data_IF_144965540207
#
_entry.id   IF_144965540207
#
_cell.length_a   1.000
_cell.length_b   1.000
_cell.length_c   1.000
_cell.angle_alpha   90.00
_cell.angle_beta   90.00
_cell.angle_gamma   90.00
#
_symmetry.space_group_name_H-M   'P 1'
#
loop_
_entity.id
_entity.type
_entity.pdbx_description
1 polymer ?
#
# COMPACT_ATOMS: atom_id res chain seq x y z
N UNK A 1 -13.41 9.88 -1.44
CA UNK A 1 -13.61 9.82 -2.71
C UNK A 1 -13.60 8.26 -2.82
N UNK A 2 -14.20 8.45 -4.16
CA UNK A 2 -13.94 6.65 -4.62
C UNK A 2 -12.19 6.42 -4.40
N UNK A 3 -11.89 5.61 -4.70
CA UNK A 3 -10.42 4.98 -4.78
C UNK A 3 -9.54 5.64 -6.27
N UNK A 4 -10.67 5.45 -7.44
CA UNK A 4 -10.24 4.96 -8.71
C UNK A 4 -10.38 7.22 -9.17
N UNK A 5 -10.70 8.08 -8.29
CA UNK A 5 -10.21 9.58 -8.19
C UNK A 5 -9.05 10.17 -7.96
N UNK A 6 -8.20 9.01 -7.21
CA UNK A 6 -6.95 9.50 -6.68
C UNK A 6 -5.60 10.19 -7.81
N UNK A 7 -5.63 9.28 -9.32
CA UNK A 7 -5.23 9.92 -10.36
C UNK A 7 -5.87 11.01 -10.71
N UNK A 8 -7.19 11.22 -11.05
CA UNK A 8 -7.98 12.36 -11.27
C UNK A 8 -7.37 13.31 -11.08
N UNK A 9 -7.48 13.68 -9.63
CA UNK A 9 -7.00 14.63 -9.05
C UNK A 9 -5.53 15.30 -8.80
N UNK A 10 -4.55 14.23 -9.04
CA UNK A 10 -3.19 14.38 -9.09
C UNK A 10 -2.86 14.77 -10.41
N UNK A 11 -3.67 14.48 -11.12
CA UNK A 11 -3.77 15.06 -13.10
C UNK A 11 -4.44 16.29 -12.57
N UNK A 12 -5.04 16.93 -11.73
CA UNK A 12 -5.74 18.67 -12.14
C UNK A 12 -5.09 19.25 -10.46
N UNK A 13 -3.70 19.07 -10.52
CA UNK A 13 -3.20 19.42 -9.45
C UNK A 13 -3.57 19.82 -8.26
N UNK A 14 -4.46 19.19 -7.87
CA UNK A 14 -5.52 18.82 -6.67
C UNK A 14 -4.64 18.46 -5.33
N UNK A 15 -3.66 17.71 -5.54
CA UNK A 15 -2.71 16.68 -4.79
C UNK A 15 -1.25 17.26 -4.88
N UNK A 16 -0.71 17.53 -3.41
CA UNK A 16 0.66 18.29 -3.76
C UNK A 16 1.79 16.72 -2.77
N UNK A 17 1.54 16.01 -2.50
CA UNK A 17 1.87 14.84 -1.54
C UNK A 17 0.85 13.56 -1.49
N UNK A 18 1.66 12.09 -1.51
CA UNK A 18 1.00 10.94 -1.18
C UNK A 18 1.89 10.41 -0.28
N UNK A 19 1.04 10.22 0.96
CA UNK A 19 1.61 9.38 2.22
C UNK A 19 1.14 8.29 2.51
N UNK A 20 1.53 7.01 2.56
CA UNK A 20 0.69 5.97 2.61
C UNK A 20 1.77 5.13 3.92
N UNK A 21 0.28 4.29 4.37
CA UNK A 21 1.08 2.97 5.68
C UNK A 21 1.83 2.13 4.90
N UNK A 22 2.36 0.76 5.73
CA UNK A 22 3.01 -0.14 4.98
C UNK A 22 2.75 -1.13 6.25
N UNK A 23 2.32 -2.11 5.78
CA UNK A 23 2.12 -3.93 6.35
C UNK A 23 3.17 -4.67 6.15
N UNK A 24 4.32 -4.63 4.92
CA UNK A 24 5.27 -4.66 5.50
C UNK A 24 6.23 -4.18 4.45
N UNK A 25 7.56 -3.82 4.62
CA UNK A 25 8.74 -3.47 3.74
C UNK A 25 9.94 -4.22 3.87
N UNK A 26 10.62 -4.52 2.34
CA UNK A 26 11.64 -5.34 2.16
C UNK A 26 12.80 -4.67 2.58
N UNK A 27 13.99 -5.87 2.84
CA UNK A 27 15.33 -5.14 2.90
C UNK A 27 15.70 -4.08 1.46
N UNK A 28 15.10 -4.85 0.37
CA UNK A 28 15.09 -3.51 -1.12
C UNK A 28 14.48 -2.45 -1.41
N UNK A 29 13.53 -2.01 0.04
CA UNK A 29 12.79 -0.96 0.12
C UNK A 29 11.66 -0.87 -0.56
N UNK A 30 10.92 -2.07 -1.11
CA UNK A 30 9.97 -2.49 -1.69
C UNK A 30 8.17 -2.24 -0.96
N UNK A 31 7.79 -1.89 -0.61
CA UNK A 31 6.62 -1.44 -0.07
C UNK A 31 5.47 -2.59 -0.41
N UNK A 32 5.08 -3.03 1.00
CA UNK A 32 3.72 -4.08 0.68
C UNK A 32 2.49 -3.48 1.27
N UNK A 33 1.54 -3.00 0.88
CA UNK A 33 0.60 -2.77 1.73
C UNK A 33 -1.00 -2.62 1.14
N UNK A 34 -2.08 -1.84 1.92
CA UNK A 34 -3.26 -2.56 1.06
C UNK A 34 -3.49 -2.15 -0.24
N UNK A 35 -3.83 -3.05 -0.97
CA UNK A 35 -4.20 -3.17 -2.74
C UNK A 35 -4.71 -1.94 -3.00
N UNK A 36 -4.29 -1.11 -3.91
CA UNK A 36 -4.22 -0.13 -4.35
C UNK A 36 -3.12 0.62 -4.57
N UNK A 37 -2.34 0.76 -3.45
CA UNK A 37 -1.41 1.50 -3.44
C UNK A 37 -0.36 1.29 -4.44
N UNK A 38 -0.45 0.36 -5.02
CA UNK A 38 0.73 0.42 -6.28
C UNK A 38 0.39 1.19 -7.60
N UNK A 39 -1.03 1.24 -7.81
CA UNK A 39 -1.65 2.05 -8.99
C UNK A 39 -1.46 3.52 -8.16
N UNK A 40 -1.79 3.91 -6.90
CA UNK A 40 -1.43 5.61 -6.01
C UNK A 40 -0.05 6.12 -6.38
N UNK A 41 0.82 5.06 -6.70
CA UNK A 41 1.94 5.42 -6.65
C UNK A 41 2.62 5.42 -8.11
N UNK A 42 1.77 4.80 -8.82
CA UNK A 42 2.07 4.76 -10.63
C UNK A 42 1.73 6.01 -11.16
N UNK A 43 0.23 6.48 -10.23
CA UNK A 43 -0.49 7.91 -10.93
C UNK A 43 0.27 8.95 -10.17
N UNK A 44 1.14 9.35 -9.21
CA UNK A 44 1.52 10.07 -8.17
C UNK A 44 3.43 10.02 -9.30
N UNK A 45 3.78 8.81 -9.51
CA UNK A 45 5.30 9.37 -10.66
C UNK A 45 4.33 9.94 -11.65
N UNK A 46 3.66 9.60 -12.43
CA UNK A 46 3.08 10.11 -13.94
C UNK A 46 3.09 11.58 -13.83
N UNK A 47 2.55 12.45 -12.44
CA UNK A 47 2.02 13.53 -12.53
C UNK A 47 3.13 14.17 -11.48
N UNK A 48 3.96 13.39 -11.15
CA UNK A 48 5.18 14.43 -10.52
C UNK A 48 4.84 14.76 -8.76
N UNK A 49 3.84 14.04 -8.54
CA UNK A 49 3.86 14.03 -7.09
C UNK A 49 4.56 13.31 -6.33
N UNK A 50 5.34 13.21 -5.11
CA UNK A 50 6.14 12.45 -4.28
C UNK A 50 5.09 11.49 -3.75
N UNK A 51 5.53 10.81 -3.60
CA UNK A 51 5.37 9.16 -2.78
C UNK A 51 6.34 9.32 -1.98
N UNK A 52 5.65 9.37 -0.52
CA UNK A 52 5.78 8.61 0.61
C UNK A 52 5.69 7.36 1.29
N UNK A 53 6.04 6.52 1.97
CA UNK A 53 5.62 5.09 2.32
C UNK A 53 6.45 5.71 4.18
N UNK A 54 5.20 5.78 4.87
CA UNK A 54 5.52 5.82 6.69
C UNK A 54 5.19 4.48 7.27
N UNK A 55 6.24 4.38 7.60
CA UNK A 55 6.44 2.96 8.92
C UNK A 55 7.56 2.69 9.94
N UNK A 56 7.39 2.32 11.00
CA UNK A 56 7.70 1.61 12.01
C UNK A 56 9.52 1.10 11.45
N UNK A 57 10.41 0.46 12.50
CA UNK A 57 11.13 -0.61 11.99
C UNK A 57 10.74 -1.75 11.83
N UNK A 58 9.77 -1.71 12.83
CA UNK A 58 9.31 -3.12 12.60
C UNK A 58 8.33 -3.79 11.25
N UNK A 59 8.27 -2.92 11.27
CA UNK A 59 7.41 -3.45 9.30
C UNK A 59 8.76 -3.67 8.38
N UNK A 60 10.04 -3.42 8.88
CA UNK A 60 11.24 -4.02 7.54
C UNK A 60 11.92 -5.22 8.11
N UNK A 61 11.06 -5.58 6.80
CA UNK A 61 11.44 -7.38 6.97
C UNK A 61 13.09 -7.64 6.75
N UNK A 62 13.73 -7.47 6.78
CA UNK A 62 15.06 -7.57 6.31
C UNK A 62 15.22 -8.74 6.29
N UNK A 63 14.92 -10.11 6.46
CA UNK A 63 14.99 -11.32 5.60
C UNK A 63 14.56 -11.27 4.04
N UNK A 64 13.35 -10.23 3.92
CA UNK A 64 12.75 -10.36 2.00
C UNK A 64 13.74 -9.15 1.60
N UNK A 65 14.27 -9.86 0.15
CA UNK A 65 15.13 -8.84 -0.07
C UNK A 65 14.43 -8.11 -1.28
N UNK A 66 13.29 -8.39 -2.24
CA UNK A 66 12.17 -8.17 -3.18
C UNK A 66 10.74 -7.72 -2.97
N UNK A 67 10.24 -7.27 -3.01
CA UNK A 67 9.04 -7.28 -3.00
C UNK A 67 7.81 -8.81 -3.73
N UNK A 68 8.56 -9.19 -4.32
CA UNK A 68 8.18 -10.47 -5.13
C UNK A 68 7.91 -11.40 -4.65
N UNK A 69 8.94 -11.63 -3.48
CA UNK A 69 9.00 -13.02 -2.41
C UNK A 69 8.44 -12.44 -1.12
N UNK A 70 7.11 -11.25 -1.51
CA UNK A 70 6.06 -11.03 -0.16
C UNK A 70 5.05 -11.88 -0.38
N UNK A 71 4.38 -12.83 0.58
CA UNK A 71 3.29 -13.43 0.41
C UNK A 71 2.02 -12.28 0.27
N UNK A 72 1.27 -12.40 -0.60
CA UNK A 72 -0.35 -11.63 -0.88
C UNK A 72 -1.78 -12.63 -0.10
N UNK A 73 -1.90 -11.84 0.60
CA UNK A 73 -3.20 -13.11 1.47
C UNK A 73 -4.40 -12.56 0.44
N UNK A 74 -4.96 -13.54 0.45
CA UNK A 74 -5.93 -13.92 -0.57
C UNK A 74 -7.16 -13.56 0.98
N UNK A 75 -8.24 -12.83 0.93
CA UNK A 75 -9.33 -12.71 1.21
C UNK A 75 -10.78 -13.19 0.95
N UNK A 76 -11.68 -13.34 2.08
CA UNK A 76 -13.13 -13.84 1.44
C UNK A 76 -13.41 -13.09 0.46
N UNK A 77 -14.19 -13.64 -1.08
CA UNK A 77 -14.78 -12.81 -2.12
C UNK A 77 -15.67 -12.45 -1.59
N UNK A 78 -16.38 -12.48 -0.20
CA UNK A 78 -17.49 -11.60 0.79
C UNK A 78 -17.22 -10.68 0.41
N UNK A 79 -16.13 -10.13 0.96
CA UNK A 79 -15.94 -8.73 1.14
C UNK A 79 -15.55 -7.87 -0.60
N UNK A 80 -15.94 -8.49 -1.54
CA UNK A 80 -15.69 -7.80 -2.70
C UNK A 80 -17.66 -7.98 -3.19
N UNK A 81 -17.89 -8.83 -3.17
CA UNK A 81 -19.50 -9.20 -3.41
C UNK A 81 -20.33 -8.75 -2.43
N UNK A 82 -20.29 -8.30 -1.70
CA UNK A 82 -21.40 -8.27 0.12
C UNK A 82 -21.00 -6.95 0.50
N UNK A 83 -21.75 -6.36 0.67
CA UNK A 83 -21.40 -5.00 1.58
C UNK A 83 -22.54 -4.97 2.83
N UNK A 84 -21.66 -4.38 4.32
CA UNK A 84 -23.03 -4.40 5.21
C UNK A 84 -23.11 -3.12 5.75
N UNK A 85 -23.99 -2.17 5.67
CA UNK A 85 -24.53 -0.87 5.78
C UNK A 85 -25.94 -0.63 6.57
N UNK A 86 -26.26 0.33 6.69
CA UNK A 86 -27.63 1.32 7.47
C UNK A 86 -28.50 1.68 5.83
N UNK A 87 -29.39 0.64 6.27
CA UNK A 87 -30.56 0.97 5.33
C UNK A 87 -31.12 2.60 5.47
N UNK A 88 -32.00 3.17 4.99
CA UNK A 88 -33.18 3.98 4.84
C UNK A 88 -34.13 3.53 6.03
N UNK A 89 -34.30 2.60 6.72
CA UNK A 89 -34.77 2.20 7.53
C UNK A 89 -34.39 2.11 9.04
N UNK A 90 -32.94 2.65 9.11
CA UNK A 90 -32.13 2.76 10.02
C UNK A 90 -31.50 1.23 10.91
N UNK A 91 -31.82 0.40 9.86
CA UNK A 91 -31.66 -1.30 10.26
C UNK A 91 -29.85 -1.54 9.76
N UNK A 92 -29.00 -1.96 10.19
CA UNK A 92 -28.04 -2.96 9.40
C UNK A 92 -28.17 -4.03 8.53
N UNK A 93 -27.85 -3.94 7.66
CA UNK A 93 -28.46 -5.00 6.56
C UNK A 93 -26.89 -5.18 5.58
N UNK A 94 -27.35 -6.64 5.07
CA UNK A 94 -25.88 -7.08 4.33
C UNK A 94 -26.45 -6.90 2.84
N UNK A 95 -26.29 -6.84 1.92
CA UNK A 95 -26.54 -7.03 0.38
C UNK A 95 -25.28 -7.59 -0.38
N UNK A 96 -25.99 -8.60 -1.80
CA UNK A 96 -25.41 -8.74 -1.87
C UNK A 96 -25.49 -7.73 -3.79
N UNK A 97 -23.81 -7.15 -3.96
CA UNK A 97 -24.02 -6.54 -5.28
C UNK A 97 -23.69 -6.62 -6.28
N UNK A 98 -23.47 -8.09 -6.95
CA UNK A 98 -23.17 -8.56 -7.88
C UNK A 98 -24.16 -9.82 -8.15
N UNK A 99 -24.48 -10.24 -9.57
CA UNK A 99 -25.19 -11.38 -9.45
C UNK A 99 -24.73 -12.69 -9.01
N UNK A 100 -25.73 -13.40 -8.69
CA UNK A 100 -25.10 -14.83 -7.98
C UNK A 100 -24.59 -15.68 -8.64
N UNK A 101 -23.67 -16.18 -8.14
CA UNK A 101 -22.86 -17.31 -8.34
C UNK A 101 -21.39 -16.84 -9.39
N UNK A 102 -21.09 -15.43 -9.01
CA UNK A 102 -19.94 -14.43 -9.56
C UNK A 102 -18.90 -14.21 -8.76
N UNK A 103 -17.78 -15.16 -9.33
CA UNK A 103 -16.81 -15.30 -8.91
C UNK A 103 -16.00 -13.68 -8.36
N UNK A 104 -15.14 -13.82 -7.22
CA UNK A 104 -14.46 -12.61 -7.39
C UNK A 104 -13.08 -13.22 -6.78
N UNK A 105 -12.07 -12.00 -6.75
CA UNK A 105 -10.77 -12.44 -6.31
C UNK A 105 -10.75 -10.97 -5.44
N UNK A 106 -9.77 -10.90 -4.42
CA UNK A 106 -10.03 -10.54 -2.65
C UNK A 106 -8.53 -10.47 -2.59
N UNK A 107 -7.24 -10.06 -3.03
CA UNK A 107 -6.45 -9.83 -2.32
C UNK A 107 -5.90 -8.66 -1.84
N UNK A 108 -5.80 -8.63 -0.60
CA UNK A 108 -5.40 -7.77 0.51
C UNK A 108 -4.44 -6.67 0.55
N UNK A 109 -3.17 -7.21 -0.02
CA UNK A 109 -2.20 -5.92 -0.47
C UNK A 109 -1.84 -5.82 -2.11
N UNK A 110 -1.05 -5.03 -2.11
CA UNK A 110 0.08 -5.21 -3.25
C UNK A 110 1.29 -4.77 -3.12
N UNK A 111 2.40 -4.54 -3.98
CA UNK A 111 3.21 -4.62 -3.74
C UNK A 111 4.14 -3.39 -4.72
N UNK A 112 4.47 -2.25 -4.07
CA UNK A 112 4.69 -0.90 -4.55
C UNK A 112 6.39 -1.01 -4.62
N UNK A 113 7.23 -1.46 -6.00
CA UNK A 113 8.39 -1.18 -6.22
C UNK A 113 9.35 0.24 -5.28
N UNK A 114 10.70 -0.21 -5.10
CA UNK A 114 11.13 0.71 -4.04
C UNK A 114 10.99 2.46 -5.40
N UNK A 115 11.14 1.79 -6.71
CA UNK A 115 11.62 2.91 -7.36
C UNK A 115 10.30 3.94 -7.86
N UNK A 116 9.30 3.77 -7.28
CA UNK A 116 7.94 4.37 -7.53
C UNK A 116 7.74 5.41 -5.77
N UNK A 117 8.59 4.82 -4.90
CA UNK A 117 8.65 5.58 -3.43
C UNK A 117 9.90 6.59 -3.52
N UNK A 118 8.90 7.87 -3.14
CA UNK A 118 10.37 9.12 -3.23
C UNK A 118 11.38 8.75 -2.14
N UNK A 119 10.80 8.51 -0.41
CA UNK A 119 11.42 8.06 0.08
C UNK A 119 10.03 7.54 1.57
N UNK A 120 11.33 6.65 2.49
CA UNK A 120 10.32 6.31 3.78
C UNK A 120 10.73 6.70 4.74
N UNK A 121 9.77 6.80 5.54
CA UNK A 121 9.51 8.43 6.92
C UNK A 121 9.13 6.92 7.96
N UNK A 122 10.08 7.09 8.90
CA UNK A 122 10.27 5.80 10.08
C UNK A 122 10.58 7.12 11.60
N UNK A 123 10.54 6.09 12.40
CA UNK A 123 10.60 6.74 13.84
C UNK A 123 12.26 7.48 13.63
N UNK A 124 13.04 6.82 12.87
CA UNK A 124 14.68 7.39 12.92
C UNK A 124 14.66 8.48 12.16
N UNK A 125 13.81 8.78 11.48
CA UNK A 125 14.11 10.31 10.05
C UNK A 125 13.72 9.67 8.84
N UNK A 126 13.84 10.20 7.58
CA UNK A 126 13.69 9.82 6.40
C UNK A 126 14.96 9.28 5.66
N UNK A 127 14.46 8.81 4.51
CA UNK A 127 15.61 8.32 3.92
C UNK A 127 15.16 7.74 2.62
N UNK A 128 15.89 7.50 1.67
CA UNK A 128 15.52 7.13 0.19
C UNK A 128 14.91 5.37 0.16
N UNK A 129 13.65 5.62 -0.69
CA UNK A 129 13.35 4.39 -0.84
C UNK A 129 14.87 2.97 -1.27
N UNK A 130 15.37 2.62 -0.66
CA UNK A 130 16.47 1.65 -1.02
C UNK A 130 16.91 1.13 -0.02
N UNK A 131 17.94 -0.25 -0.29
CA UNK A 131 18.90 -0.14 0.79
C UNK A 131 19.60 0.65 1.40
N UNK A 132 20.33 1.06 0.88
CA UNK A 132 21.16 2.17 1.47
C UNK A 132 20.67 3.12 2.25
N UNK A 133 19.54 3.86 1.65
CA UNK A 133 18.83 4.20 2.73
C UNK A 133 18.51 3.82 4.31
N UNK A 134 17.62 2.58 3.85
CA UNK A 134 17.75 1.77 5.42
C UNK A 134 18.86 1.61 6.11
N UNK A 135 19.29 1.02 5.37
CA UNK A 135 20.72 0.75 6.28
C UNK A 135 21.47 1.70 7.00
N UNK A 136 21.34 2.98 6.51
CA UNK A 136 21.45 4.44 6.88
C UNK A 136 20.87 4.35 8.41
N UNK A 137 20.05 4.20 8.09
CA UNK A 137 19.23 4.60 9.59
C UNK A 137 19.01 3.57 10.38
N UNK A 138 19.38 2.55 10.32
CA UNK A 138 19.24 1.42 10.76
C UNK A 138 20.27 0.13 11.06
N UNK A 139 21.58 0.88 11.22
CA UNK A 139 23.23 0.22 11.20
C UNK A 139 23.26 -1.06 11.75
N UNK A 140 22.39 -1.26 13.07
CA UNK A 140 22.33 -2.14 14.02
C UNK A 140 21.20 -3.00 13.78
N UNK A 141 20.52 -3.05 12.42
CA UNK A 141 19.63 -3.88 12.38
C UNK A 141 19.97 -4.89 10.81
N UNK A 142 21.23 -4.40 10.65
CA UNK A 142 21.77 -5.21 9.39
C UNK A 142 21.27 -7.05 9.65
N UNK A 143 20.95 -7.51 8.69
CA UNK A 143 20.53 -9.18 8.96
C UNK A 143 22.13 -9.71 9.21
N UNK A 144 21.74 -10.67 10.35
CA UNK A 144 22.36 -11.26 10.81
C UNK A 144 23.49 -12.13 9.49
N UNK A 145 24.56 -12.34 8.85
CA UNK A 145 25.15 -13.18 8.31
C UNK A 145 24.43 -14.61 8.00
#
# INVERSE_FOLDING_TARGET
IADNLGGHLMQRGQVDLVIVGSDRTTAGADVCNKVGTYLKALAARDNGVRFYAALPASTIDWSLQAGSAVPIEERSPDEVTHITGRSSSGRIETVRLVPEGSAALNLAFDVTPARLVTGLITERGICSASRAGLQRLYPDLRAAQ
#
